data_IF_805930654862
#
_entry.id   IF_805930654862
#
_cell.length_a   1.000
_cell.length_b   1.000
_cell.length_c   1.000
_cell.angle_alpha   90.00
_cell.angle_beta   90.00
_cell.angle_gamma   90.00
#
_symmetry.space_group_name_H-M   'P 1'
#
loop_
_entity.id
_entity.type
_entity.pdbx_description
1 polymer ?
#
# COMPACT_ATOMS: atom_id res chain seq x y z
N UNK A 1 34.43 -10.71 -38.14
CA UNK A 1 34.03 -10.24 -39.32
C UNK A 1 32.97 -10.90 -39.37
N UNK A 2 31.75 -10.85 -38.34
CA UNK A 2 30.41 -11.30 -38.53
C UNK A 2 29.64 -10.46 -39.76
N UNK A 3 29.28 -10.96 -40.77
CA UNK A 3 28.51 -10.28 -41.88
C UNK A 3 27.21 -10.29 -41.62
N UNK A 4 26.82 -8.89 -42.39
CA UNK A 4 25.78 -8.04 -42.54
C UNK A 4 24.62 -9.29 -43.30
N UNK A 5 23.65 -9.82 -42.86
CA UNK A 5 22.67 -10.35 -43.63
C UNK A 5 21.42 -9.55 -43.03
N UNK A 6 21.66 -8.56 -43.76
CA UNK A 6 20.49 -7.18 -43.96
C UNK A 6 19.10 -7.11 -44.95
N UNK A 7 19.64 -8.81 -45.73
CA UNK A 7 18.22 -8.50 -46.74
C UNK A 7 17.24 -9.54 -45.95
N UNK A 8 16.22 -9.26 -46.05
CA UNK A 8 14.70 -9.92 -45.80
C UNK A 8 13.99 -9.87 -44.67
N UNK A 9 14.08 -8.98 -43.66
CA UNK A 9 13.18 -8.78 -42.48
C UNK A 9 11.84 -7.95 -42.77
N UNK A 10 10.83 -8.09 -43.39
CA UNK A 10 9.97 -7.68 -43.68
C UNK A 10 9.02 -7.23 -42.32
N UNK A 11 8.78 -6.24 -42.46
CA UNK A 11 7.69 -5.18 -41.39
C UNK A 11 6.43 -5.17 -41.76
N UNK A 12 5.66 -5.95 -40.37
CA UNK A 12 4.16 -6.00 -40.59
C UNK A 12 3.55 -6.31 -39.38
N UNK A 13 2.62 -6.70 -39.02
CA UNK A 13 1.38 -6.94 -38.18
C UNK A 13 2.58 -7.81 -36.86
N UNK A 14 2.27 -7.55 -35.60
CA UNK A 14 3.35 -8.00 -34.87
C UNK A 14 4.82 -8.47 -35.54
N UNK A 15 5.66 -7.78 -36.27
CA UNK A 15 6.69 -7.69 -36.63
C UNK A 15 7.24 -6.67 -36.98
N UNK A 16 7.76 -5.94 -35.59
CA UNK A 16 8.45 -4.86 -35.71
C UNK A 16 9.81 -4.38 -36.14
N UNK A 17 10.07 -3.47 -36.68
CA UNK A 17 11.65 -2.71 -37.46
C UNK A 17 12.69 -3.81 -36.49
N UNK A 18 13.46 -4.55 -36.73
CA UNK A 18 14.52 -4.98 -35.73
C UNK A 18 15.15 -3.44 -35.36
N UNK A 19 15.62 -2.85 -36.26
CA UNK A 19 16.86 -1.66 -35.39
C UNK A 19 15.84 -1.04 -34.34
N UNK A 20 14.57 -1.28 -34.17
CA UNK A 20 13.99 -0.41 -33.13
C UNK A 20 13.67 -1.67 -31.54
N UNK A 21 13.96 -2.87 -32.18
CA UNK A 21 13.38 -3.39 -30.99
C UNK A 21 14.47 -3.43 -29.35
N UNK A 22 13.42 -3.95 -28.55
CA UNK A 22 15.15 -3.99 -27.76
C UNK A 22 15.52 -5.58 -27.60
N UNK A 23 17.14 -5.54 -27.69
CA UNK A 23 17.85 -6.75 -27.27
C UNK A 23 17.11 -7.70 -26.79
N UNK A 24 17.22 -9.10 -26.77
CA UNK A 24 16.82 -10.19 -25.57
C UNK A 24 17.63 -10.15 -24.55
N UNK A 25 16.85 -10.01 -23.21
CA UNK A 25 17.26 -9.82 -22.50
C UNK A 25 17.48 -8.50 -21.62
N UNK A 26 17.53 -7.98 -22.87
CA UNK A 26 17.48 -6.56 -21.99
C UNK A 26 16.18 -5.68 -22.25
N UNK A 27 15.99 -4.97 -21.28
CA UNK A 27 14.44 -4.40 -20.82
C UNK A 27 15.02 -2.83 -21.51
N UNK A 28 14.02 -2.06 -22.05
CA UNK A 28 13.92 -0.85 -22.22
C UNK A 28 14.16 0.18 -21.59
N UNK A 29 13.47 -0.25 -20.35
CA UNK A 29 13.65 -0.10 -18.83
C UNK A 29 14.54 -0.31 -17.43
N UNK A 30 15.87 -0.39 -17.96
CA UNK A 30 16.79 -1.34 -17.26
C UNK A 30 16.75 -0.87 -15.35
N UNK A 31 16.29 0.11 -15.20
CA UNK A 31 15.93 0.44 -14.00
C UNK A 31 14.69 -0.11 -13.38
N UNK A 32 14.03 -0.19 -13.99
CA UNK A 32 12.55 -0.69 -13.85
C UNK A 32 11.77 0.80 -13.43
N UNK A 33 10.71 0.30 -13.06
CA UNK A 33 9.89 1.23 -12.13
C UNK A 33 10.33 2.06 -10.99
N UNK A 34 10.63 3.26 -10.49
CA UNK A 34 11.68 3.56 -9.22
C UNK A 34 10.53 3.15 -8.26
N UNK A 35 11.65 3.14 -6.97
CA UNK A 35 10.80 2.64 -5.83
C UNK A 35 10.18 3.66 -5.56
N UNK A 36 8.60 3.57 -4.51
CA UNK A 36 8.31 4.39 -4.08
C UNK A 36 9.03 5.24 -3.23
N UNK A 37 8.91 6.23 -2.81
CA UNK A 37 9.72 7.35 -1.93
C UNK A 37 8.70 7.05 -0.46
N UNK A 38 9.40 6.53 0.47
CA UNK A 38 8.96 6.23 1.91
C UNK A 38 8.36 7.57 2.17
N UNK A 39 7.17 8.01 1.60
CA UNK A 39 6.52 8.83 2.80
C UNK A 39 5.77 9.44 4.27
N UNK A 40 5.90 10.22 4.83
CA UNK A 40 5.35 10.28 6.11
C UNK A 40 3.97 9.19 6.25
N UNK A 41 3.35 9.85 5.34
CA UNK A 41 2.19 9.05 5.38
C UNK A 41 1.61 7.55 4.98
N UNK A 42 2.63 6.73 4.02
CA UNK A 42 2.81 5.63 4.66
C UNK A 42 3.45 4.98 5.62
N UNK A 43 4.34 5.66 5.82
CA UNK A 43 5.08 4.86 7.11
C UNK A 43 4.34 5.27 8.26
N UNK A 44 3.44 5.63 8.70
CA UNK A 44 2.56 5.73 9.53
C UNK A 44 1.33 4.93 9.58
N UNK A 45 1.53 4.58 8.42
CA UNK A 45 0.01 3.63 7.80
C UNK A 45 0.77 2.19 8.18
N UNK A 46 1.79 2.70 7.51
CA UNK A 46 2.78 0.86 7.97
C UNK A 46 2.30 0.58 9.87
N UNK A 47 2.76 1.19 10.54
CA UNK A 47 3.24 1.57 11.93
C UNK A 47 1.89 1.12 12.56
N UNK A 48 0.58 1.78 12.36
CA UNK A 48 -0.55 1.89 12.47
C UNK A 48 -1.26 0.45 11.89
N UNK A 49 -0.99 -0.25 10.81
CA UNK A 49 -1.09 -1.87 11.04
C UNK A 49 -0.25 -2.62 11.23
N UNK A 50 0.80 -1.99 11.75
CA UNK A 50 1.72 -3.40 12.56
C UNK A 50 0.77 -3.97 14.00
N UNK A 51 1.24 -5.48 13.89
CA UNK A 51 0.66 -6.31 14.99
C UNK A 51 1.10 -5.88 16.05
N UNK A 52 0.80 -6.20 17.24
CA UNK A 52 1.24 -5.92 18.95
C UNK A 52 0.79 -6.60 19.34
N UNK A 53 1.57 -7.59 20.53
CA UNK A 53 1.14 -8.44 21.84
C UNK A 53 0.53 -7.58 22.59
N UNK A 54 -0.51 -8.04 22.49
CA UNK A 54 -1.09 -7.66 24.18
C UNK A 54 -1.84 -8.30 24.77
N UNK A 55 -1.50 -7.96 26.60
CA UNK A 55 -2.28 -8.91 27.11
C UNK A 55 -3.26 -8.54 27.79
N UNK A 56 -4.49 -9.58 27.86
CA UNK A 56 -5.89 -9.34 28.03
C UNK A 56 -6.21 -9.26 29.58
N UNK A 57 -6.71 -8.00 30.01
CA UNK A 57 -6.37 -7.97 31.85
C UNK A 57 -7.20 -8.81 32.05
N UNK A 58 -8.66 -9.43 31.24
CA UNK A 58 -9.90 -10.53 32.28
C UNK A 58 -9.54 -11.81 32.05
N UNK A 59 -8.20 -12.59 31.31
CA UNK A 59 -8.33 -13.64 30.66
C UNK A 59 -6.81 -14.03 30.80
N UNK A 60 -6.20 -12.79 31.00
CA UNK A 60 -4.72 -13.04 31.10
C UNK A 60 -3.66 -13.72 29.91
N UNK A 61 -4.57 -14.18 28.74
CA UNK A 61 -4.05 -14.25 27.67
C UNK A 61 -3.46 -13.19 26.74
N UNK A 62 -2.33 -13.49 26.54
CA UNK A 62 -1.62 -12.56 25.29
C UNK A 62 -2.30 -12.84 23.53
N UNK A 63 -2.65 -11.42 23.65
CA UNK A 63 -3.44 -11.69 21.84
C UNK A 63 -2.96 -10.53 21.07
N UNK A 64 -2.91 -10.87 19.68
CA UNK A 64 -2.27 -10.33 18.25
C UNK A 64 -3.46 -8.98 18.18
N UNK A 65 -2.93 -7.59 17.93
CA UNK A 65 -4.06 -6.89 17.68
C UNK A 65 -3.11 -5.51 17.04
N UNK A 66 -3.66 -4.81 15.98
CA UNK A 66 -3.52 -4.22 15.41
C UNK A 66 -3.44 -2.38 16.35
N UNK A 67 -1.81 -1.89 16.26
CA UNK A 67 -1.93 -0.15 16.66
C UNK A 67 -3.01 0.09 16.61
N UNK A 68 -3.97 0.09 15.35
CA UNK A 68 -4.97 1.23 14.67
C UNK A 68 -6.12 0.80 15.97
N UNK A 69 -6.34 -0.41 15.92
CA UNK A 69 -7.89 -0.99 16.34
C UNK A 69 -6.83 -0.80 18.14
N UNK A 70 -6.16 -0.56 18.85
CA UNK A 70 -6.21 -0.65 19.82
C UNK A 70 -6.54 0.92 20.16
N UNK A 71 -6.13 2.06 19.60
CA UNK A 71 -6.38 3.43 19.19
C UNK A 71 -7.71 3.30 19.39
N UNK A 72 -8.23 3.11 18.29
CA UNK A 72 -9.72 3.44 18.46
C UNK A 72 -10.59 2.54 19.47
N UNK A 73 -10.00 1.37 20.50
CA UNK A 73 -10.77 1.10 21.62
C UNK A 73 -10.42 2.04 22.56
N UNK A 74 -9.43 2.51 22.91
CA UNK A 74 -8.93 3.14 23.62
C UNK A 74 -9.74 4.52 23.70
N UNK A 75 -9.60 5.10 22.51
CA UNK A 75 -10.64 6.72 21.73
C UNK A 75 -11.93 6.10 22.66
N UNK A 76 -12.55 5.08 22.04
CA UNK A 76 -13.96 4.67 22.58
C UNK A 76 -14.02 4.19 23.98
N UNK A 77 -12.86 3.86 25.04
CA UNK A 77 -13.15 3.82 26.21
C UNK A 77 -13.33 5.50 27.01
N UNK A 78 -12.75 6.14 25.90
CA UNK A 78 -12.23 7.74 27.14
C UNK A 78 -13.73 8.64 26.27
N UNK A 79 -14.25 8.35 25.04
CA UNK A 79 -15.82 8.94 24.56
C UNK A 79 -17.10 8.15 25.79
N UNK A 80 -16.60 7.17 26.52
CA UNK A 80 -17.92 6.95 27.29
C UNK A 80 -17.98 7.73 28.47
N UNK A 81 -16.61 8.31 28.74
CA UNK A 81 -16.24 9.26 30.19
C UNK A 81 -16.72 11.06 29.72
N UNK A 82 -16.19 11.09 28.46
CA UNK A 82 -15.94 12.50 28.32
C UNK A 82 -16.63 12.80 26.43
N UNK A 83 -17.35 13.84 26.76
CA UNK A 83 -17.98 14.24 25.77
C UNK A 83 -17.20 14.59 24.10
N UNK A 84 -15.92 15.57 24.56
CA UNK A 84 -15.33 16.07 23.44
C UNK A 84 -14.15 14.02 22.79
N UNK A 85 -14.07 13.55 23.61
CA UNK A 85 -14.07 12.66 22.71
C UNK A 85 -14.78 11.68 21.68
N UNK A 86 -16.32 11.77 22.27
CA UNK A 86 -17.29 11.31 21.71
C UNK A 86 -17.59 12.18 20.53
N UNK A 87 -17.79 13.38 20.10
CA UNK A 87 -17.34 14.42 19.44
C UNK A 87 -16.97 14.04 17.98
N UNK A 88 -14.98 13.48 18.83
CA UNK A 88 -14.22 13.18 17.77
C UNK A 88 -14.68 12.32 16.73
N UNK A 89 -15.33 10.67 17.82
CA UNK A 89 -15.55 9.58 17.39
C UNK A 89 -16.75 9.65 16.27
N UNK A 90 -17.93 10.63 16.42
CA UNK A 90 -18.48 11.12 15.66
C UNK A 90 -18.32 11.55 14.55
N UNK A 91 -17.26 12.24 14.47
CA UNK A 91 -16.54 13.55 13.44
C UNK A 91 -15.64 12.06 12.61
N UNK A 92 -15.40 11.05 13.05
CA UNK A 92 -14.62 9.97 12.13
C UNK A 92 -15.46 8.92 11.68
N UNK A 93 -16.84 8.66 11.96
CA UNK A 93 -17.54 7.96 11.73
C UNK A 93 -18.36 8.39 10.35
N UNK A 94 -18.62 9.82 10.82
CA UNK A 94 -19.17 10.68 9.49
C UNK A 94 -18.62 10.94 8.17
N UNK A 95 -17.28 11.04 8.22
CA UNK A 95 -16.30 11.00 7.43
C UNK A 95 -15.67 9.62 6.67
N UNK A 96 -16.34 8.53 7.29
CA UNK A 96 -16.05 7.33 6.96
C UNK A 96 -16.88 6.03 6.76
N UNK A 97 -18.13 6.65 7.02
CA UNK A 97 -19.09 5.75 7.05
C UNK A 97 -20.50 6.69 6.47
N UNK A 98 -20.50 6.56 4.88
CA UNK A 98 -21.70 7.37 4.22
C UNK A 98 -22.96 6.53 4.83
N UNK A 99 -23.15 7.22 5.99
CA UNK A 99 -24.98 7.68 5.89
C UNK A 99 -25.54 7.42 4.56
N UNK A 100 -25.91 6.28 3.96
CA UNK A 100 -26.86 6.22 3.45
C UNK A 100 -28.40 6.16 3.62
N UNK A 101 -29.04 7.37 3.43
CA UNK A 101 -30.86 7.70 3.47
C UNK A 101 -30.89 7.03 1.98
#
# INVERSE_FOLDING_TARGET
MSKDDDSEYEVGYRKPPQKNRFKKGKSGNPKGRPKKKKSLGLTILEELNRLIDVQDKKTGRIRKFTRKRLLISQLMKLATEDAEYAKILFKIIDNHIPVWE
#
